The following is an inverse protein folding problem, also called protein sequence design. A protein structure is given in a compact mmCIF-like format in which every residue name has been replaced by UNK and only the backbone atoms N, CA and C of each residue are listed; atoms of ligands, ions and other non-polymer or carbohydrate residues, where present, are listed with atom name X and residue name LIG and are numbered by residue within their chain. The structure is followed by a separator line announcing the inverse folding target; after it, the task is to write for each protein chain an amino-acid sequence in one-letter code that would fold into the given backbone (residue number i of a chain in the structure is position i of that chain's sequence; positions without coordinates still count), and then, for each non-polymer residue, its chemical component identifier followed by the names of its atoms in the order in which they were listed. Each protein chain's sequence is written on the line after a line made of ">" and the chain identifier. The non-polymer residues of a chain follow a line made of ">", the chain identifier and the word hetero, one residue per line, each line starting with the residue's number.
data_IF_798709684039
#
_entry.id   IF_798709684039
#
_cell.length_a   1.000
_cell.length_b   1.000
_cell.length_c   1.000
_cell.angle_alpha   90.00
_cell.angle_beta   90.00
_cell.angle_gamma   90.00
#
_symmetry.space_group_name_H-M   'P 1'
#
loop_
_entity.id
_entity.type
_entity.pdbx_description
1 polymer ?
#
# COMPACT_ATOMS: atom_id res chain seq x y z
N UNK A 1 -35.58 8.89 -2.33
CA UNK A 1 -34.61 10.46 -1.87
C UNK A 1 -33.15 9.88 -2.40
N UNK A 2 -32.89 10.73 -3.33
CA UNK A 2 -31.53 10.63 -4.05
C UNK A 2 -30.60 11.77 -2.82
N UNK A 3 -29.63 11.01 -2.46
CA UNK A 3 -28.76 11.63 -1.83
C UNK A 3 -27.51 12.06 -2.52
N UNK A 4 -27.60 13.56 -2.83
CA UNK A 4 -26.52 14.23 -3.94
C UNK A 4 -25.58 13.90 -2.74
N UNK A 5 -24.48 13.00 -3.16
CA UNK A 5 -23.10 13.23 -3.18
C UNK A 5 -21.91 14.69 -3.82
N UNK A 6 -21.60 14.99 -2.21
CA UNK A 6 -20.41 16.19 -3.08
C UNK A 6 -19.02 15.52 -2.82
N UNK A 7 -17.99 15.94 -3.20
CA UNK A 7 -16.59 15.69 -3.06
C UNK A 7 -16.21 16.55 -1.93
N UNK A 8 -15.21 15.69 -1.05
CA UNK A 8 -14.75 16.32 0.69
C UNK A 8 -14.05 17.54 0.18
N UNK A 9 -14.61 18.61 0.94
CA UNK A 9 -13.73 19.57 0.40
C UNK A 9 -12.31 19.84 0.78
N UNK A 10 -12.00 18.79 1.93
CA UNK A 10 -10.35 18.70 1.96
C UNK A 10 -9.85 17.26 2.07
N UNK A 11 -8.11 17.31 1.54
CA UNK A 11 -7.56 16.28 1.43
C UNK A 11 -7.55 15.33 2.98
N UNK A 12 -7.65 13.74 2.81
CA UNK A 12 -7.46 13.16 4.41
C UNK A 12 -9.12 13.12 4.90
N UNK A 13 -10.40 13.58 4.35
CA UNK A 13 -11.96 13.25 4.81
C UNK A 13 -11.90 12.05 3.92
N UNK A 14 -11.55 11.76 2.80
CA UNK A 14 -12.80 10.31 2.56
C UNK A 14 -11.52 9.56 1.75
N UNK A 15 -10.96 8.30 2.14
CA UNK A 15 -10.12 7.38 0.93
C UNK A 15 -11.21 6.45 0.37
N UNK A 16 -10.69 5.77 -0.80
CA UNK A 16 -11.57 5.19 -1.37
C UNK A 16 -10.60 4.05 -1.73
N UNK A 17 -10.95 3.14 -1.59
CA UNK A 17 -10.19 2.05 -1.74
C UNK A 17 -10.45 0.67 -2.70
N UNK A 18 -9.78 -0.02 -3.71
CA UNK A 18 -10.22 -1.32 -4.23
C UNK A 18 -8.69 -1.47 -4.93
N UNK A 19 -9.21 -2.68 -5.63
CA UNK A 19 -8.31 -3.66 -6.41
C UNK A 19 -8.53 -3.47 -8.01
N UNK A 20 -7.59 -3.52 -8.98
CA UNK A 20 -7.82 -3.76 -10.35
C UNK A 20 -7.01 -4.06 -10.80
N UNK A 21 -6.69 -5.29 -11.79
CA UNK A 21 -6.20 -5.87 -12.57
C UNK A 21 -5.95 -5.15 -13.66
N UNK A 22 -4.30 -4.69 -14.00
CA UNK A 22 -4.13 -3.81 -14.78
C UNK A 22 -4.20 -4.10 -16.01
N UNK A 23 -4.75 -3.18 -17.48
CA UNK A 23 -4.96 -3.64 -18.43
C UNK A 23 -3.67 -3.99 -19.53
N UNK A 24 -2.44 -4.26 -18.87
CA UNK A 24 -1.01 -4.32 -19.16
C UNK A 24 -0.97 -5.57 -19.37
N UNK A 25 -0.16 -5.91 -20.50
CA UNK A 25 0.32 -7.44 -21.00
C UNK A 25 1.62 -7.79 -20.54
N UNK A 26 2.16 -8.71 -19.37
CA UNK A 26 3.53 -9.06 -19.67
C UNK A 26 3.96 -10.18 -19.98
N UNK A 27 5.17 -10.79 -20.64
CA UNK A 27 5.47 -12.26 -20.73
C UNK A 27 6.44 -12.45 -19.64
N UNK A 28 6.11 -14.15 -19.32
CA UNK A 28 7.03 -14.34 -17.79
C UNK A 28 7.60 -15.83 -18.47
N UNK A 29 8.61 -16.26 -18.32
CA UNK A 29 9.38 -17.53 -18.52
C UNK A 29 9.61 -18.10 -17.30
N UNK A 30 8.53 -19.46 -16.98
CA UNK A 30 8.86 -20.32 -16.13
C UNK A 30 9.61 -21.80 -16.90
N UNK A 31 9.83 -22.20 -16.10
CA UNK A 31 10.58 -23.62 -16.34
C UNK A 31 9.70 -25.06 -15.92
N UNK A 32 9.21 -25.47 -17.09
CA UNK A 32 8.26 -26.63 -16.85
C UNK A 32 9.08 -27.98 -15.90
N UNK A 33 7.78 -28.96 -15.21
CA UNK A 33 8.27 -30.02 -14.67
C UNK A 33 9.08 -30.76 -15.35
N UNK A 34 9.35 -30.44 -16.66
CA UNK A 34 10.54 -31.66 -17.16
C UNK A 34 11.42 -30.64 -18.28
N UNK A 35 11.74 -29.38 -17.08
CA UNK A 35 13.27 -28.82 -17.56
C UNK A 35 12.90 -27.96 -18.88
N UNK A 36 11.45 -27.70 -19.61
CA UNK A 36 11.17 -27.20 -20.83
C UNK A 36 11.45 -25.75 -20.58
N UNK A 37 11.62 -25.06 -21.03
CA UNK A 37 11.04 -23.35 -20.81
C UNK A 37 9.95 -22.71 -21.80
N UNK A 38 8.55 -22.57 -21.36
CA UNK A 38 7.73 -22.36 -21.10
C UNK A 38 7.58 -20.56 -21.03
N UNK A 39 7.28 -19.59 -22.59
CA UNK A 39 6.86 -18.08 -21.93
C UNK A 39 5.03 -18.20 -22.19
N UNK A 40 4.76 -17.56 -21.50
CA UNK A 40 3.57 -16.99 -21.98
C UNK A 40 3.20 -15.43 -22.10
N UNK A 41 2.35 -15.14 -22.13
CA UNK A 41 2.24 -13.27 -22.90
C UNK A 41 1.12 -12.68 -22.50
N UNK A 42 0.20 -13.54 -21.79
CA UNK A 42 -1.19 -13.23 -21.17
C UNK A 42 -1.36 -12.99 -19.73
N UNK A 43 -0.51 -12.91 -19.26
CA UNK A 43 0.15 -11.98 -17.37
C UNK A 43 -0.33 -11.00 -17.73
N UNK A 44 -1.09 -10.91 -16.35
CA UNK A 44 -1.27 -9.42 -16.21
C UNK A 44 -1.13 -9.13 -14.42
N UNK A 45 -0.96 -7.85 -14.03
CA UNK A 45 -0.45 -7.46 -12.42
C UNK A 45 -2.11 -7.25 -11.86
N UNK A 46 -2.20 -7.15 -10.89
CA UNK A 46 -3.38 -6.70 -9.33
C UNK A 46 -2.76 -5.22 -8.75
N UNK A 47 -3.27 -4.26 -9.25
CA UNK A 47 -2.58 -2.71 -8.14
C UNK A 47 -4.26 -2.62 -7.18
N UNK A 48 -3.71 -2.90 -5.98
CA UNK A 48 -4.89 -1.74 -5.27
C UNK A 48 -4.36 -0.66 -4.56
N UNK A 49 -5.53 0.38 -5.23
CA UNK A 49 -5.43 1.75 -5.19
C UNK A 49 -6.17 2.37 -3.92
N UNK A 50 -4.95 3.12 -3.01
CA UNK A 50 -5.95 3.95 -2.03
C UNK A 50 -5.89 5.59 -2.40
N UNK A 51 -7.15 5.81 -2.88
CA UNK A 51 -7.56 7.29 -3.44
C UNK A 51 -8.08 8.01 -2.48
N UNK A 52 -7.43 8.67 -2.37
CA UNK A 52 -8.07 10.64 -1.80
C UNK A 52 -8.99 11.60 -2.69
N UNK A 53 -10.38 11.09 -2.05
CA UNK A 53 -11.75 11.52 -2.99
C UNK A 53 -11.46 12.75 -3.48
N UNK A 54 -10.58 13.52 -2.76
CA UNK A 54 -10.92 14.67 -3.02
C UNK A 54 -10.74 15.25 -4.15
N UNK A 55 -9.56 15.15 -4.70
CA UNK A 55 -9.21 15.55 -6.37
C UNK A 55 -8.44 13.85 -7.12
N UNK A 56 -9.16 12.75 -6.12
CA UNK A 56 -8.89 11.69 -7.09
C UNK A 56 -6.75 11.41 -6.84
N UNK A 57 -6.42 11.80 -5.83
CA UNK A 57 -5.23 11.95 -5.43
C UNK A 57 -5.24 10.40 -5.42
N UNK A 58 -4.10 9.69 -5.61
CA UNK A 58 -3.57 8.28 -5.34
C UNK A 58 -2.44 8.48 -4.43
N UNK A 59 -3.21 8.50 -2.65
CA UNK A 59 -2.37 8.58 -2.20
C UNK A 59 -1.55 7.27 -1.37
N UNK A 60 -2.11 6.44 -1.74
CA UNK A 60 -1.10 5.23 -1.86
C UNK A 60 -1.29 3.96 -2.86
N UNK A 61 -0.38 3.50 -3.17
CA UNK A 61 -0.57 1.81 -4.42
C UNK A 61 0.17 0.79 -3.64
N UNK A 62 -0.21 -0.76 -4.28
CA UNK A 62 0.66 -1.24 -4.11
C UNK A 62 0.52 -2.26 -5.42
N UNK A 63 1.55 -3.24 -5.85
CA UNK A 63 1.37 -3.83 -7.53
C UNK A 63 1.37 -5.52 -6.73
N UNK A 64 0.83 -6.67 -7.25
CA UNK A 64 0.66 -7.61 -7.05
C UNK A 64 0.57 -8.80 -8.39
N UNK A 65 0.47 -10.02 -7.69
CA UNK A 65 0.38 -11.11 -8.30
C UNK A 65 -1.42 -11.12 -8.57
N UNK A 66 -2.22 -10.84 -7.65
CA UNK A 66 -3.57 -10.56 -7.24
C UNK A 66 -3.89 -10.18 -6.35
N UNK A 67 -5.28 -9.76 -6.25
CA UNK A 67 -5.85 -9.03 -4.88
C UNK A 67 -5.73 -10.03 -3.70
N UNK A 68 -4.73 -9.37 -2.88
CA UNK A 68 -5.13 -10.28 -1.00
C UNK A 68 -4.92 -9.50 -0.10
N UNK A 69 -5.26 -9.87 1.12
CA UNK A 69 -4.67 -9.30 2.44
C UNK A 69 -3.79 -7.93 2.32
N UNK A 70 -2.55 -9.10 2.09
CA UNK A 70 -0.71 -8.23 2.34
C UNK A 70 -0.62 -7.25 0.72
N UNK A 71 -1.28 -7.52 -0.46
CA UNK A 71 -1.34 -5.93 -1.00
C UNK A 71 -2.04 -5.20 -0.55
N UNK A 72 -3.40 -5.14 0.18
CA UNK A 72 -4.42 -4.39 1.03
C UNK A 72 -3.38 -3.67 1.96
N UNK A 73 -2.67 -4.38 2.95
CA UNK A 73 -1.90 -4.23 3.79
C UNK A 73 -0.48 -3.25 2.98
N UNK A 74 -0.22 -3.88 2.38
CA UNK A 74 1.39 -2.56 1.18
C UNK A 74 0.67 -1.64 1.12
N UNK A 75 -0.54 -1.35 0.01
CA UNK A 75 -1.44 0.09 -0.23
C UNK A 75 -1.83 0.64 0.97
N UNK A 76 -1.84 0.76 2.10
CA UNK A 76 -2.53 1.08 3.01
C UNK A 76 -1.01 1.93 3.78
N UNK A 77 0.37 0.73 3.66
CA UNK A 77 1.47 1.27 4.46
C UNK A 77 1.82 2.09 3.61
N UNK A 78 1.67 2.14 1.71
CA UNK A 78 2.10 3.09 1.41
C UNK A 78 1.67 4.41 1.40
N UNK A 79 0.31 4.52 1.73
CA UNK A 79 -0.71 5.65 1.77
C UNK A 79 -0.08 6.55 3.06
N UNK A 80 0.31 5.45 4.10
CA UNK A 80 0.98 6.11 5.58
C UNK A 80 2.14 6.94 5.57
N UNK A 81 2.99 6.26 5.14
CA UNK A 81 4.22 6.43 4.46
C UNK A 81 4.35 7.73 3.64
N UNK A 82 3.80 7.88 2.22
CA UNK A 82 3.56 9.07 1.46
C UNK A 82 2.29 10.40 2.11
N UNK A 83 1.73 10.24 3.07
CA UNK A 83 0.84 11.25 4.07
C UNK A 83 2.19 11.66 4.67
N UNK A 84 3.07 11.43 5.12
CA UNK A 84 4.22 11.96 6.16
C UNK A 84 5.14 12.53 5.09
N UNK A 85 5.31 12.14 3.94
CA UNK A 85 6.11 12.48 2.96
C UNK A 85 5.72 14.44 2.48
N UNK A 86 4.04 13.97 2.31
CA UNK A 86 3.24 15.32 2.27
C UNK A 86 3.42 16.02 3.40
N UNK A 87 2.93 15.72 4.71
CA UNK A 87 2.49 16.76 5.38
C UNK A 87 3.30 16.47 6.72
N UNK A 88 4.43 16.08 6.51
CA UNK A 88 5.53 16.16 8.08
C UNK A 88 5.46 15.43 8.51
N UNK A 89 4.12 14.26 9.06
CA UNK A 89 3.36 13.46 9.66
C UNK A 89 2.90 12.13 8.77
N UNK A 90 2.82 10.91 9.59
CA UNK A 90 1.82 10.08 8.87
C UNK A 90 0.37 10.44 9.62
N UNK A 91 -0.92 10.40 8.58
CA UNK A 91 -1.97 11.23 8.58
C UNK A 91 -2.99 9.51 8.36
N UNK A 92 -4.30 9.59 9.03
CA UNK A 92 -4.75 8.91 8.44
C UNK A 92 -6.33 9.48 7.86
N UNK A 93 -7.05 9.05 6.98
CA UNK A 93 -8.44 9.32 6.69
C UNK A 93 -9.32 9.78 7.75
N UNK A 94 -9.52 10.47 7.36
CA UNK A 94 -11.29 10.44 8.56
C UNK A 94 -12.48 9.39 8.26
N UNK A 95 -12.48 8.67 6.87
CA UNK A 95 -13.29 8.06 6.45
C UNK A 95 -12.91 7.29 5.27
N UNK A 96 -12.69 6.09 5.65
CA UNK A 96 -12.30 5.05 4.79
C UNK A 96 -13.68 4.21 4.33
N UNK A 97 -13.60 3.51 2.69
CA UNK A 97 -14.62 3.29 1.83
C UNK A 97 -13.60 1.83 1.38
N UNK A 98 -14.73 0.74 1.44
CA UNK A 98 -13.89 -0.04 0.39
C UNK A 98 -14.81 -1.50 0.58
N UNK A 99 -14.91 -2.42 -0.44
CA UNK A 99 -15.79 -2.78 -0.50
C UNK A 99 -16.01 -4.36 0.92
N UNK A 100 -17.26 -4.38 1.03
CA UNK A 100 -18.29 -5.51 2.03
C UNK A 100 -16.70 -6.81 2.64
N UNK A 101 -16.29 -7.28 1.29
CA UNK A 101 -15.71 -8.60 2.22
C UNK A 101 -14.64 -8.04 2.45
N UNK A 102 -13.47 -7.30 1.70
CA UNK A 102 -12.00 -6.65 2.35
C UNK A 102 -12.49 -6.11 3.53
N UNK A 103 -13.20 -5.63 4.36
CA UNK A 103 -14.01 -4.54 5.70
C UNK A 103 -13.97 -5.96 6.00
N UNK A 104 -14.65 -7.00 6.28
CA UNK A 104 -15.12 -7.59 6.81
C UNK A 104 -13.95 -8.55 7.19
N UNK A 105 -13.06 -9.13 6.62
CA UNK A 105 -11.50 -9.92 6.32
C UNK A 105 -10.48 -8.74 7.24
N UNK A 106 -10.54 -7.31 7.04
CA UNK A 106 -9.46 -6.70 7.44
C UNK A 106 -10.33 -5.52 8.14
N UNK A 107 -10.70 -6.11 8.90
CA UNK A 107 -11.47 -4.51 10.05
C UNK A 107 -10.72 -3.51 11.08
N UNK A 108 -10.03 -4.36 11.14
CA UNK A 108 -8.91 -3.62 12.15
C UNK A 108 -7.78 -2.91 11.51
N UNK A 109 -7.45 -3.49 10.39
CA UNK A 109 -6.55 -2.74 9.32
C UNK A 109 -6.85 -1.54 9.01
N UNK A 110 -8.71 -1.28 8.00
CA UNK A 110 -8.95 -0.21 7.87
C UNK A 110 -9.44 0.67 9.42
N UNK A 111 -9.30 -0.25 10.47
CA UNK A 111 -9.61 0.56 11.63
C UNK A 111 -9.02 1.68 11.63
N UNK A 112 -7.47 1.33 12.10
CA UNK A 112 -6.35 1.79 12.46
C UNK A 112 -5.72 3.56 10.99
N UNK A 113 -6.55 2.62 9.81
CA UNK A 113 -6.05 3.53 8.76
C UNK A 113 -7.39 4.57 8.50
N UNK A 114 -8.48 4.28 8.77
CA UNK A 114 -9.67 5.71 9.24
C UNK A 114 -10.36 5.49 10.30
N UNK A 115 -10.32 6.94 10.09
CA UNK A 115 -11.60 7.32 12.04
C UNK A 115 -12.88 6.68 11.85
N UNK A 116 -13.27 6.23 10.28
CA UNK A 116 -14.91 5.80 10.14
C UNK A 116 -14.24 4.55 9.05
N UNK A 117 -14.97 3.31 9.13
CA UNK A 117 -15.03 2.54 8.03
C UNK A 117 -16.23 2.04 7.55
N UNK A 118 -16.48 2.23 6.21
CA UNK A 118 -18.01 2.45 5.73
C UNK A 118 -18.18 1.65 4.78
N UNK A 119 -18.95 0.53 4.39
CA UNK A 119 -18.92 -0.19 3.34
C UNK A 119 -19.44 0.20 1.85
N UNK A 120 -18.51 0.27 0.75
CA UNK A 120 -19.48 0.37 -0.45
C UNK A 120 -20.38 -0.60 -0.35
N UNK A 121 -21.57 0.45 -0.91
CA UNK A 121 -22.73 -0.16 -1.30
C UNK A 121 -23.20 -1.41 -2.08
N UNK A 122 -23.52 -2.63 -1.96
CA UNK A 122 -23.62 -3.42 -3.22
C UNK A 122 -24.20 -2.96 -4.51
N UNK A 123 -24.17 -3.81 -5.56
CA UNK A 123 -23.99 -3.05 -7.09
C UNK A 123 -25.02 -1.28 -7.07
N UNK A 124 -23.87 -0.90 -6.40
CA UNK A 124 -24.04 0.32 -6.80
C UNK A 124 -22.42 1.23 -7.50
N UNK A 125 -21.85 0.56 -8.34
CA UNK A 125 -20.65 1.61 -8.76
C UNK A 125 -20.29 2.79 -8.41
N UNK A 126 -21.55 3.38 -9.43
CA UNK A 126 -21.36 5.10 -8.95
C UNK A 126 -20.86 5.57 -7.47
N UNK A 127 -20.94 4.43 -6.84
CA UNK A 127 -20.94 4.41 -5.20
C UNK A 127 -19.35 4.55 -5.06
N UNK A 128 -18.63 3.95 -5.73
CA UNK A 128 -17.31 3.83 -5.51
C UNK A 128 -16.39 4.94 -5.93
N UNK A 129 -15.59 5.75 -5.67
CA UNK A 129 -15.23 6.88 -6.45
C UNK A 129 -13.67 6.50 -6.94
N UNK A 130 -13.31 5.29 -6.74
CA UNK A 130 -11.89 4.64 -7.50
C UNK A 130 -12.37 3.81 -8.70
N UNK A 131 -13.70 3.12 -8.94
CA UNK A 131 -14.00 2.40 -10.10
C UNK A 131 -13.46 3.92 -11.47
N UNK A 132 -14.55 5.10 -11.32
CA UNK A 132 -14.07 5.79 -13.03
C UNK A 132 -12.59 6.00 -12.52
N UNK A 133 -12.17 6.07 -11.20
CA UNK A 133 -10.51 6.79 -11.39
C UNK A 133 -9.95 5.21 -12.62
N UNK A 134 -9.82 4.34 -12.08
CA UNK A 134 -9.35 2.60 -12.71
C UNK A 134 -9.42 2.71 -14.50
N UNK A 135 -10.81 3.20 -15.01
CA UNK A 135 -11.47 3.62 -15.88
C UNK A 135 -10.35 4.74 -16.75
N UNK A 136 -10.35 5.80 -15.88
CA UNK A 136 -9.06 7.21 -16.21
C UNK A 136 -7.96 6.60 -16.17
N UNK A 137 -7.20 5.92 -15.13
CA UNK A 137 -5.78 5.13 -15.85
C UNK A 137 -6.26 4.73 -16.76
N UNK A 138 -6.87 3.49 -17.14
CA UNK A 138 -6.73 2.64 -18.51
C UNK A 138 -6.85 3.32 -19.83
N UNK A 139 -7.67 4.46 -20.06
CA UNK A 139 -8.21 5.20 -20.63
C UNK A 139 -6.41 6.30 -21.07
N UNK A 140 -5.94 6.62 -20.32
CA UNK A 140 -4.66 8.15 -20.30
C UNK A 140 -3.77 7.50 -20.32
N UNK A 141 -3.42 6.26 -19.72
CA UNK A 141 -2.15 5.73 -19.98
C UNK A 141 -2.04 3.85 -20.54
N UNK A 142 -2.90 3.17 -19.93
CA UNK A 142 -2.64 1.88 -20.45
C UNK A 142 -2.76 1.92 -21.56
N UNK A 143 -3.46 2.48 -22.39
CA UNK A 143 -4.00 2.58 -23.86
C UNK A 143 -3.09 2.94 -24.82
N UNK A 144 -1.95 3.58 -24.33
CA UNK A 144 -0.94 3.97 -24.76
C UNK A 144 0.07 3.28 -25.10
N UNK A 145 0.23 2.35 -24.26
CA UNK A 145 0.93 1.26 -24.51
C UNK A 145 0.87 0.13 -25.37
N UNK A 146 2.05 -0.53 -25.51
CA UNK A 146 2.04 -1.54 -26.90
C UNK A 146 1.27 -2.90 -26.46
N UNK A 147 1.55 -3.14 -25.20
CA UNK A 147 1.39 -4.14 -24.36
C UNK A 147 -0.35 -4.35 -23.60
N UNK A 148 -1.22 -3.19 -24.21
CA UNK A 148 -2.28 -2.95 -23.78
C UNK A 148 -3.40 -3.86 -23.95
N UNK A 149 -4.02 -4.42 -23.35
CA UNK A 149 -5.18 -5.74 -23.67
C UNK A 149 -6.45 -5.52 -23.71
N UNK A 150 -7.02 -3.86 -23.64
CA UNK A 150 -8.33 -3.57 -23.81
C UNK A 150 -8.64 -3.24 -22.51
N UNK A 151 -10.29 -3.17 -22.74
CA UNK A 151 -11.42 -2.81 -21.50
C UNK A 151 -11.34 -3.87 -21.50
N UNK A 152 -11.72 -4.70 -20.50
CA UNK A 152 -11.69 -6.04 -19.86
C UNK A 152 -13.21 -6.55 -20.85
N UNK A 153 -13.36 -7.71 -21.40
CA UNK A 153 -14.16 -8.15 -22.30
C UNK A 153 -15.70 -8.54 -22.25
N UNK A 154 -16.00 -8.09 -21.00
CA UNK A 154 -17.19 -7.84 -20.61
C UNK A 154 -18.00 -6.22 -20.37
N UNK A 155 -17.09 -5.30 -20.26
CA UNK A 155 -17.15 -3.87 -20.25
C UNK A 155 -17.43 -3.20 -21.62
N UNK A 156 -16.54 -3.66 -22.64
CA UNK A 156 -16.56 -3.36 -23.87
C UNK A 156 -16.04 -3.50 -24.68
N UNK A 157 -16.81 -4.93 -25.39
CA UNK A 157 -16.49 -5.83 -26.56
C UNK A 157 -15.97 -4.85 -27.87
N UNK A 158 -16.74 -3.80 -28.49
CA UNK A 158 -16.22 -2.92 -29.57
C UNK A 158 -14.80 -1.90 -28.77
N UNK A 159 -14.18 -1.68 -27.94
CA UNK A 159 -12.96 -0.88 -27.62
C UNK A 159 -11.96 -2.10 -27.66
N UNK A 160 -12.06 -3.49 -28.19
CA UNK A 160 -10.53 -4.33 -27.81
C UNK A 160 -9.51 -3.54 -28.96
N UNK A 161 -8.45 -3.83 -28.12
CA UNK A 161 -7.60 -4.01 -29.48
C UNK A 161 -7.58 -5.19 -30.07
N UNK A 162 -6.92 -5.37 -31.46
CA UNK A 162 -6.91 -6.38 -32.70
C UNK A 162 -5.88 -7.52 -31.88
N UNK A 163 -6.53 -8.33 -31.67
CA UNK A 163 -5.91 -9.57 -31.26
C UNK A 163 -4.54 -9.91 -32.16
N UNK A 164 -5.01 -9.76 -33.30
CA UNK A 164 -3.84 -10.56 -34.49
C UNK A 164 -2.31 -9.84 -34.24
N UNK A 165 -3.10 -7.85 -33.98
CA UNK A 165 -1.90 -7.21 -33.75
C UNK A 165 -0.75 -7.41 -32.58
N UNK A 166 -1.33 -7.98 -31.37
CA UNK A 166 -1.20 -8.02 -30.24
C UNK A 166 0.08 -9.57 -29.94
N UNK A 167 -0.66 -10.57 -30.81
CA UNK A 167 -0.03 -11.30 -30.99
C UNK A 167 1.49 -11.27 -31.84
N UNK A 168 1.21 -10.78 -32.88
CA UNK A 168 2.67 -10.13 -34.05
C UNK A 168 3.55 -9.84 -33.21
N UNK A 169 3.00 -9.03 -31.84
CA UNK A 169 4.18 -7.68 -30.92
C UNK A 169 4.35 -8.70 -29.79
N UNK A 170 4.01 -9.73 -29.36
CA UNK A 170 3.98 -10.48 -28.13
C UNK A 170 5.34 -10.60 -27.58
N UNK A 171 5.79 -10.65 -27.85
CA UNK A 171 7.35 -11.01 -27.93
C UNK A 171 8.11 -9.67 -27.46
N UNK A 172 7.46 -8.58 -27.64
CA UNK A 172 8.20 -7.22 -27.76
C UNK A 172 7.70 -6.90 -26.16
N UNK A 173 6.58 -7.73 -25.73
CA UNK A 173 6.17 -7.15 -24.26
C UNK A 173 7.17 -7.37 -23.34
N UNK A 174 7.43 -6.00 -22.20
CA UNK A 174 8.05 -6.38 -20.99
C UNK A 174 7.59 -7.80 -20.27
N UNK A 175 8.82 -7.73 -19.56
CA UNK A 175 8.78 -8.57 -18.23
C UNK A 175 8.09 -8.11 -16.94
N UNK A 176 7.60 -8.73 -15.97
CA UNK A 176 6.76 -8.18 -14.66
C UNK A 176 7.49 -7.03 -14.30
N UNK A 177 8.97 -6.94 -14.31
CA UNK A 177 9.61 -5.95 -13.87
C UNK A 177 9.36 -4.73 -14.69
N UNK A 178 9.02 -4.97 -16.17
CA UNK A 178 9.12 -4.15 -16.78
C UNK A 178 7.45 -3.26 -16.82
N UNK A 179 6.56 -4.26 -16.49
CA UNK A 179 5.17 -3.66 -16.69
C UNK A 179 5.03 -2.86 -14.54
N UNK A 180 5.63 -3.56 -13.99
CA UNK A 180 5.66 -2.54 -12.58
C UNK A 180 6.51 -1.04 -12.93
N UNK A 181 7.15 -0.93 -13.68
CA UNK A 181 7.62 0.21 -13.64
C UNK A 181 6.60 0.72 -14.37
N UNK A 182 5.82 0.61 -15.63
CA UNK A 182 4.97 0.96 -16.52
C UNK A 182 4.14 1.96 -15.37
N UNK A 183 3.81 0.98 -14.26
CA UNK A 183 2.68 1.18 -13.56
C UNK A 183 3.16 1.94 -12.62
N UNK A 184 4.67 1.98 -11.82
CA UNK A 184 4.97 3.10 -11.04
C UNK A 184 5.10 4.72 -12.05
N UNK A 185 5.37 4.41 -13.15
CA UNK A 185 5.52 5.87 -13.57
C UNK A 185 3.99 6.49 -13.84
N UNK A 186 3.30 5.88 -14.11
CA UNK A 186 1.88 6.11 -14.71
C UNK A 186 1.36 6.59 -13.35
N UNK A 187 1.80 5.91 -11.71
CA UNK A 187 0.97 6.73 -10.45
C UNK A 187 2.08 7.76 -10.21
N UNK A 188 3.21 7.98 -10.76
CA UNK A 188 4.15 8.47 -10.35
C UNK A 188 3.50 10.85 -11.29
N UNK A 189 3.22 10.15 -12.41
CA UNK A 189 2.64 10.90 -13.07
C UNK A 189 1.64 11.60 -12.31
N UNK A 190 0.53 11.07 -12.30
CA UNK A 190 -1.16 11.24 -11.44
C UNK A 190 -0.44 11.66 -10.16
N UNK A 191 0.31 11.58 -9.73
CA UNK A 191 0.91 12.62 -8.48
C UNK A 191 1.43 13.51 -8.96
N UNK A 192 2.34 13.55 -9.74
CA UNK A 192 2.91 14.50 -9.72
C UNK A 192 1.88 15.85 -10.46
N UNK A 193 0.65 15.44 -11.43
CA UNK A 193 -0.30 16.56 -11.49
C UNK A 193 -1.21 16.88 -11.06
N UNK A 194 -1.65 16.07 -10.07
CA UNK A 194 -2.25 16.23 -8.93
C UNK A 194 -1.72 17.31 -7.74
N UNK A 195 -0.41 17.01 -7.37
CA UNK A 195 0.11 17.34 -5.95
C UNK A 195 0.12 18.61 -5.69
N UNK A 196 0.42 20.31 -6.56
CA UNK A 196 0.06 21.72 -5.91
C UNK A 196 -1.59 21.50 -5.78
N UNK A 197 -2.88 21.38 -5.86
CA UNK A 197 -3.83 21.32 -5.69
C UNK A 197 -4.38 20.48 -4.22
N UNK A 198 -3.70 19.64 -4.16
CA UNK A 198 -3.47 18.70 -3.15
C UNK A 198 -2.86 18.77 -1.69
N UNK A 199 -1.61 19.46 -1.80
CA UNK A 199 -0.92 20.08 -1.12
C UNK A 199 -2.08 21.87 -0.32
N UNK A 200 -2.36 22.03 -1.66
CA UNK A 200 -3.14 24.00 -1.25
C UNK A 200 -4.60 23.23 -0.75
N UNK A 201 -5.42 22.21 -0.74
CA UNK A 201 -6.45 21.63 -0.14
C UNK A 201 -6.08 21.24 1.00
N UNK A 202 -4.75 20.36 1.41
CA UNK A 202 -4.29 20.27 2.73
C UNK A 202 -4.10 20.98 3.64
N UNK A 203 -3.61 22.12 3.27
CA UNK A 203 -3.47 23.43 4.09
C UNK A 203 -4.42 24.24 4.63
N UNK A 204 -5.76 23.00 4.21
CA UNK A 204 -7.34 23.96 4.74
C UNK A 204 -7.84 22.87 5.69
N UNK A 205 -7.19 21.57 5.82
CA UNK A 205 -7.74 20.41 6.69
C UNK A 205 -7.87 21.39 8.06
N UNK A 206 -9.05 21.23 8.84
CA UNK A 206 -9.18 21.80 10.02
C UNK A 206 -8.79 20.45 11.04
N UNK A 207 -8.37 20.77 12.33
CA UNK A 207 -7.76 20.27 13.12
C UNK A 207 -8.40 19.22 13.83
N UNK A 208 -9.70 19.57 14.06
CA UNK A 208 -10.93 17.96 14.18
C UNK A 208 -10.93 17.00 13.08
N UNK A 209 -10.45 17.27 11.97
CA UNK A 209 -10.19 16.19 10.76
C UNK A 209 -8.71 15.39 10.52
N UNK A 210 -7.63 16.16 11.40
CA UNK A 210 -6.28 15.77 11.02
C UNK A 210 -6.15 14.94 12.35
N UNK A 211 -5.90 13.62 11.86
CA UNK A 211 -6.03 12.36 12.18
C UNK A 211 -4.58 11.78 12.20
N UNK A 212 -3.64 11.91 12.71
CA UNK A 212 -2.25 11.88 13.52
C UNK A 212 -2.27 10.09 13.22
N UNK A 213 -1.12 9.44 12.55
CA UNK A 213 -1.15 7.83 13.10
C UNK A 213 0.26 7.79 13.81
N UNK A 214 0.40 7.60 14.82
CA UNK A 214 1.46 7.35 15.88
C UNK A 214 2.03 6.18 15.25
N UNK A 215 3.39 6.30 15.05
CA UNK A 215 4.77 5.51 15.12
C UNK A 215 4.55 3.84 15.04
N UNK A 216 4.31 3.78 17.15
CA UNK A 216 3.64 3.10 17.21
C UNK A 216 2.29 1.97 16.51
N UNK A 217 1.05 3.04 16.28
CA UNK A 217 0.51 2.04 16.30
C UNK A 217 0.43 1.56 14.57
N UNK A 218 1.40 2.22 13.74
CA UNK A 218 1.73 2.19 12.51
C UNK A 218 2.88 0.90 12.36
N UNK A 219 3.74 0.69 12.99
CA UNK A 219 4.66 -0.21 13.35
C UNK A 219 3.80 -1.55 13.63
N UNK A 220 3.10 -1.40 14.63
CA UNK A 220 2.03 -2.94 15.14
C UNK A 220 1.54 -3.28 14.16
N UNK A 221 0.58 -2.90 12.92
CA UNK A 221 -0.17 -3.05 12.21
C UNK A 221 0.19 -2.92 11.00
N UNK A 222 1.32 -2.32 10.49
CA UNK A 222 2.02 -2.36 8.99
C UNK A 222 3.36 -2.61 8.88
N UNK A 223 4.12 -3.05 9.91
CA UNK A 223 5.16 -3.01 10.37
C UNK A 223 5.57 -4.89 9.66
N UNK A 224 6.83 -4.83 9.23
CA UNK A 224 7.19 -6.10 9.18
C UNK A 224 8.05 -6.94 10.09
N UNK A 225 7.69 -7.95 10.34
CA UNK A 225 8.40 -9.18 11.44
C UNK A 225 9.29 -9.84 11.19
N UNK A 226 10.01 -10.22 12.48
CA UNK A 226 11.84 -10.94 12.31
C UNK A 226 11.14 -12.02 12.06
N UNK A 227 10.59 -12.39 12.23
CA UNK A 227 10.36 -13.78 12.28
C UNK A 227 10.70 -14.72 13.77
N UNK A 228 11.87 -14.05 14.65
CA UNK A 228 12.27 -14.82 15.46
C UNK A 228 11.66 -13.66 16.95
N UNK A 229 12.25 -14.94 17.74
CA UNK A 229 11.71 -14.20 18.84
C UNK A 229 13.08 -13.70 19.49
N UNK A 230 13.24 -12.76 20.13
CA UNK A 230 14.57 -11.91 20.59
C UNK A 230 14.08 -12.17 21.92
N UNK A 231 15.77 -12.23 22.86
CA UNK A 231 16.10 -11.99 24.21
C UNK A 231 16.22 -10.51 24.36
N UNK A 232 16.08 -10.21 25.66
CA UNK A 232 16.71 -8.81 26.03
C UNK A 232 18.47 -9.13 26.24
N UNK A 233 19.75 -8.71 25.62
CA UNK A 233 20.93 -8.89 25.64
C UNK A 233 21.33 -7.90 26.19
N UNK A 234 22.15 -7.79 27.69
CA UNK A 234 22.89 -6.42 28.29
C UNK A 234 21.60 -5.40 28.02
N UNK A 235 22.24 -4.68 26.87
CA UNK A 235 21.65 -3.18 27.31
C UNK A 235 20.14 -2.94 25.64
N UNK A 236 19.69 -4.38 25.38
CA UNK A 236 18.41 -3.83 24.60
C UNK A 236 18.07 -5.13 23.64
N UNK A 237 17.72 -4.96 22.76
CA UNK A 237 17.32 -6.00 21.91
C UNK A 237 18.38 -6.19 20.68
N UNK A 238 18.95 -7.10 20.52
CA UNK A 238 19.92 -7.11 19.01
C UNK A 238 18.91 -8.61 17.50
N UNK A 239 17.96 -7.80 17.22
CA UNK A 239 17.26 -8.36 15.88
C UNK A 239 17.94 -8.91 14.46
N UNK A 240 18.43 -9.75 13.59
CA UNK A 240 18.25 -9.85 12.90
C UNK A 240 17.42 -9.26 11.62
N UNK A 241 17.95 -7.95 11.41
CA UNK A 241 16.48 -7.45 10.28
C UNK A 241 17.06 -7.36 8.78
N UNK A 242 16.59 -7.35 7.48
CA UNK A 242 16.89 -8.18 6.40
C UNK A 242 18.37 -8.35 6.26
N UNK A 243 19.09 -9.65 6.79
CA UNK A 243 19.76 -10.36 7.14
C UNK A 243 20.91 -9.71 7.73
N UNK A 244 21.15 -8.23 8.58
CA UNK A 244 21.54 -8.19 9.34
C UNK A 244 21.34 -7.72 10.70
N UNK A 245 22.62 -7.93 11.63
CA UNK A 245 22.19 -7.69 13.35
C UNK A 245 22.60 -6.43 13.46
N UNK A 246 21.39 -5.60 14.40
CA UNK A 246 20.93 -4.35 14.63
C UNK A 246 20.92 -4.42 15.87
N UNK A 247 21.65 -3.52 16.68
CA UNK A 247 21.43 -3.25 18.41
C UNK A 247 19.68 -1.90 18.34
N UNK A 248 19.05 -2.27 19.25
CA UNK A 248 18.00 -1.41 19.64
C UNK A 248 17.82 -1.39 20.83
N UNK A 249 17.38 -0.31 21.53
CA UNK A 249 16.96 0.15 23.00
C UNK A 249 16.45 0.83 23.17
N UNK A 250 15.81 1.48 24.83
CA UNK A 250 14.97 2.66 24.76
C UNK A 250 15.67 2.78 26.17
N UNK A 251 15.10 4.31 26.75
CA UNK A 251 15.70 4.67 28.33
C UNK A 251 13.94 4.54 29.00
N UNK A 252 13.31 3.60 28.32
CA UNK A 252 12.24 3.32 29.43
C UNK A 252 12.90 1.94 30.47
N UNK A 253 12.41 2.61 31.76
CA UNK A 253 13.61 0.94 32.59
C UNK A 253 12.73 0.13 32.71
N UNK A 254 11.31 0.64 32.67
CA UNK A 254 10.48 -1.12 32.61
C UNK A 254 10.48 -2.16 32.01
N UNK A 255 11.30 -1.78 30.81
CA UNK A 255 11.66 -2.67 29.50
C UNK A 255 12.96 -3.52 29.84
N UNK A 256 13.71 -3.14 31.28
CA UNK A 256 14.82 -3.74 31.70
C UNK A 256 14.14 -5.18 32.76
N UNK A 257 13.06 -4.13 33.28
CA UNK A 257 12.58 -5.71 34.63
C UNK A 257 12.04 -6.94 33.51
N UNK A 258 11.31 -6.48 32.23
CA UNK A 258 11.26 -8.03 31.42
C UNK A 258 12.17 -8.34 30.60
N UNK A 259 13.44 -8.36 31.42
CA UNK A 259 14.21 -9.15 30.24
C UNK A 259 14.04 -10.47 30.31
N UNK A 260 13.76 -11.45 30.79
CA UNK A 260 13.82 -12.70 30.98
C UNK A 260 12.09 -12.78 29.51
N UNK A 261 11.50 -12.09 29.13
CA UNK A 261 10.20 -12.33 28.29
C UNK A 261 11.35 -12.29 26.56
N UNK A 262 10.32 -12.75 26.00
CA UNK A 262 10.42 -13.12 24.58
C UNK A 262 9.85 -12.07 23.74
N UNK A 263 10.62 -11.26 22.79
CA UNK A 263 9.84 -9.97 22.07
C UNK A 263 9.70 -10.44 20.71
N UNK A 264 8.78 -10.15 20.28
CA UNK A 264 8.78 -9.93 18.61
C UNK A 264 9.05 -8.34 18.07
N UNK A 265 9.99 -8.32 17.44
CA UNK A 265 10.29 -6.93 16.40
C UNK A 265 9.67 -6.92 15.34
N UNK A 266 8.64 -5.39 15.27
CA UNK A 266 8.40 -5.23 14.31
C UNK A 266 9.09 -3.80 13.57
N UNK A 267 9.43 -3.80 12.32
CA UNK A 267 10.21 -2.70 12.07
C UNK A 267 9.52 -2.33 10.60
N UNK A 268 10.09 -1.05 10.08
CA UNK A 268 9.86 -0.77 8.89
C UNK A 268 10.89 -0.75 7.95
N UNK A 269 10.65 -1.55 6.71
CA UNK A 269 11.77 -2.00 6.07
C UNK A 269 12.30 -0.60 5.44
N UNK A 270 11.59 0.71 4.97
CA UNK A 270 12.48 1.54 4.50
C UNK A 270 12.68 2.43 5.62
N UNK A 271 12.36 1.86 7.02
CA UNK A 271 13.14 3.16 8.07
C UNK A 271 13.38 2.34 9.20
N UNK A 272 14.73 2.04 9.08
CA UNK A 272 15.11 1.24 10.67
C UNK A 272 15.62 2.05 12.03
N UNK A 273 15.24 3.22 12.01
CA UNK A 273 15.83 4.07 12.76
C UNK A 273 14.99 3.59 14.29
N UNK A 274 14.07 3.09 13.86
CA UNK A 274 12.92 2.77 14.88
C UNK A 274 12.17 1.42 15.11
N UNK A 275 11.99 0.89 15.69
CA UNK A 275 11.23 -0.24 16.20
C UNK A 275 10.44 -0.48 17.24
N UNK A 276 9.49 -1.19 17.25
CA UNK A 276 8.11 -1.86 17.91
C UNK A 276 8.75 -3.16 18.69
N UNK A 277 9.18 -3.13 19.89
CA UNK A 277 8.98 -4.55 20.27
C UNK A 277 7.87 -4.54 20.81
N UNK A 278 7.29 -6.35 20.83
CA UNK A 278 6.16 -6.67 21.38
C UNK A 278 6.35 -8.59 22.02
N UNK A 279 5.59 -8.33 23.15
CA UNK A 279 5.68 -9.09 24.01
C UNK A 279 4.65 -10.50 23.30
N UNK A 280 5.55 -11.88 23.59
CA UNK A 280 4.27 -12.56 23.27
C UNK A 280 2.81 -12.78 23.37
N UNK A 281 2.36 -12.56 24.64
CA UNK A 281 0.78 -12.41 24.51
C UNK A 281 0.74 -10.43 24.02
N UNK A 282 1.06 -9.70 23.19
CA UNK A 282 0.94 -8.42 23.03
C UNK A 282 0.30 -7.45 23.92
N UNK A 283 0.44 -7.80 25.15
CA UNK A 283 -0.19 -6.71 26.45
C UNK A 283 1.23 -5.61 26.80
N UNK A 284 2.68 -5.98 26.56
CA UNK A 284 3.74 -5.16 26.37
C UNK A 284 4.37 -4.37 24.91
N UNK A 285 4.75 -3.66 25.05
CA UNK A 285 4.98 -2.88 24.11
C UNK A 285 6.06 -1.71 24.07
N UNK A 286 7.49 -1.75 23.41
CA UNK A 286 8.49 -0.49 23.61
C UNK A 286 8.81 -0.18 21.96
N UNK A 287 8.86 0.96 22.13
CA UNK A 287 9.34 1.74 20.58
C UNK A 287 10.70 1.99 21.22
N UNK A 288 11.68 1.19 20.46
CA UNK A 288 13.26 0.94 20.43
C UNK A 288 13.83 1.98 19.26
N UNK A 289 14.96 2.59 20.10
CA UNK A 289 15.78 3.28 18.72
C UNK A 289 17.19 2.21 18.16
N UNK A 290 17.30 2.89 17.18
CA UNK A 290 18.54 2.43 17.14
C UNK A 290 20.02 2.78 17.95
N UNK A 291 20.90 1.97 18.00
CA UNK A 291 22.00 2.21 18.78
C UNK A 291 23.09 2.64 18.17
N UNK A 292 23.62 3.96 18.22
CA UNK A 292 25.02 4.73 17.81
C UNK A 292 26.15 3.22 18.15
N UNK A 293 26.89 2.56 17.48
CA UNK A 293 28.10 1.75 18.25
C UNK A 293 28.81 2.75 17.95
N UNK A 294 29.57 3.50 18.86
CA UNK A 294 30.56 4.35 18.30
C UNK A 294 31.99 3.38 18.24
N UNK A 295 33.06 3.43 17.29
CA UNK A 295 34.02 2.21 18.13
C UNK A 295 34.67 2.96 18.71
N UNK A 296 35.41 2.28 19.90
CA UNK A 296 36.33 2.69 20.63
C UNK A 296 37.51 3.22 20.22
N UNK A 297 38.10 4.02 19.73
CA UNK A 297 39.53 4.51 19.63
C UNK A 297 40.44 3.72 19.71
#
# INVERSE_FOLDING_TARGET
>A
MQVKRRRPSTPFLMWSLDGWTVELLYQSTKTDKKGHSVTTYTNRLTMVVVLDVFNDYPIGYAVGSHECPELIKAALRNAAIHSRELMGEMLRAYQIQSDRYAIKTMHDLYAVMGGKVTPAQAHNAKAKPVEPYFNHLNTTYCLLCNNWSGFGITTNPKRQPNSDALNRKRHSFPDEVGVRAQIDEMMRLERKLKYEAYVQGAAKLKDEHRLPLSRETYLLNYGAETGFKNVLEGCGLRPTILGVKRDYDCFDLTFRDHASERWTVKYDPDDLSQVLAVNVDGSRRYMLEEKYVQPMA
#
